data_IF_209786012794
#
_entry.id   IF_209786012794
#
_cell.length_a   1.000
_cell.length_b   1.000
_cell.length_c   1.000
_cell.angle_alpha   90.00
_cell.angle_beta   90.00
_cell.angle_gamma   90.00
#
_symmetry.space_group_name_H-M   'P 1'
#
loop_
_entity.id
_entity.type
_entity.pdbx_description
1 polymer ?
2 non-polymer ?
3 non-polymer ?
4 water ?
#
# COMPACT_ATOMS: atom_id res chain seq x y z
N UNK A 2 15.38 23.58 15.86
CA UNK A 2 14.55 23.18 17.05
C UNK A 2 14.92 21.78 17.58
N UNK A 3 14.41 21.44 18.76
CA UNK A 3 14.75 20.18 19.43
C UNK A 3 13.58 19.19 19.34
N UNK A 4 13.83 17.95 19.72
CA UNK A 4 12.74 16.99 19.86
C UNK A 4 11.89 17.37 21.07
N UNK A 5 10.57 17.08 21.02
CA UNK A 5 9.70 17.37 22.15
C UNK A 5 10.16 16.62 23.39
N UNK A 6 9.93 17.24 24.54
CA UNK A 6 10.32 16.66 25.81
C UNK A 6 9.70 15.27 26.03
N UNK A 7 8.42 15.13 25.72
CA UNK A 7 7.71 13.85 25.94
C UNK A 7 8.30 12.72 25.11
N UNK A 8 8.76 13.02 23.91
CA UNK A 8 9.46 12.04 23.08
C UNK A 8 10.81 11.68 23.68
N UNK A 9 11.60 12.70 24.00
CA UNK A 9 12.92 12.50 24.62
C UNK A 9 12.82 11.69 25.93
N UNK A 10 11.73 11.86 26.67
CA UNK A 10 11.54 11.14 27.90
C UNK A 10 11.52 9.61 27.77
N UNK A 11 10.98 9.14 26.65
CA UNK A 11 10.77 7.72 26.39
C UNK A 11 11.73 7.09 25.40
N UNK A 12 12.37 7.91 24.55
CA UNK A 12 13.18 7.44 23.44
C UNK A 12 14.48 8.23 23.35
N UNK A 13 15.53 7.55 22.91
CA UNK A 13 16.78 8.17 22.52
C UNK A 13 16.83 8.22 21.01
N UNK A 14 16.99 9.40 20.43
CA UNK A 14 16.92 9.54 18.97
C UNK A 14 18.30 9.35 18.36
N UNK A 15 18.31 8.74 17.18
CA UNK A 15 19.54 8.39 16.49
C UNK A 15 19.53 8.81 15.00
N UNK A 16 20.20 8.02 14.16
CA UNK A 16 20.47 8.38 12.77
C UNK A 16 19.23 8.41 11.89
N UNK A 17 19.37 9.05 10.73
CA UNK A 17 18.31 9.11 9.74
C UNK A 17 18.29 7.83 8.92
N UNK A 18 17.11 7.24 8.79
CA UNK A 18 16.93 6.02 7.99
C UNK A 18 16.40 6.34 6.59
N UNK A 19 15.68 7.46 6.45
CA UNK A 19 15.01 7.79 5.19
C UNK A 19 14.45 9.21 5.19
N UNK A 20 13.94 9.62 4.02
CA UNK A 20 13.31 10.94 3.86
C UNK A 20 12.08 10.88 2.95
N UNK A 21 11.01 11.57 3.36
CA UNK A 21 9.88 11.86 2.50
C UNK A 21 9.81 13.35 2.22
N UNK A 22 8.79 13.78 1.48
CA UNK A 22 8.52 15.21 1.28
C UNK A 22 8.01 15.81 2.58
N UNK A 23 7.16 15.04 3.26
CA UNK A 23 6.62 15.38 4.59
C UNK A 23 7.69 15.52 5.69
N UNK A 24 8.66 14.60 5.70
CA UNK A 24 9.72 14.61 6.71
C UNK A 24 10.41 13.27 6.87
N UNK A 25 11.45 13.26 7.70
CA UNK A 25 12.36 12.12 7.79
C UNK A 25 11.78 10.94 8.56
N UNK A 26 12.46 9.81 8.42
CA UNK A 26 12.28 8.67 9.32
C UNK A 26 13.60 8.49 10.09
N UNK A 27 13.51 8.46 11.42
CA UNK A 27 14.68 8.34 12.29
C UNK A 27 14.71 7.00 13.02
N UNK A 28 15.91 6.50 13.24
CA UNK A 28 16.15 5.39 14.17
C UNK A 28 16.05 5.94 15.59
N UNK A 29 15.42 5.18 16.47
CA UNK A 29 15.37 5.53 17.88
C UNK A 29 15.44 4.26 18.72
N UNK A 30 15.79 4.43 20.00
CA UNK A 30 15.75 3.31 20.95
C UNK A 30 14.76 3.63 22.04
N UNK A 31 13.85 2.69 22.27
CA UNK A 31 12.91 2.83 23.36
C UNK A 31 13.65 2.58 24.68
N UNK A 32 13.60 3.55 25.59
CA UNK A 32 14.37 3.46 26.82
C UNK A 32 14.00 2.25 27.66
N UNK A 33 12.71 1.99 27.80
CA UNK A 33 12.23 0.89 28.65
C UNK A 33 12.81 -0.47 28.26
N UNK A 34 12.93 -0.72 26.97
CA UNK A 34 13.26 -2.06 26.46
C UNK A 34 14.66 -2.11 25.83
N UNK A 35 15.23 -0.93 25.58
CA UNK A 35 16.46 -0.78 24.81
C UNK A 35 16.38 -1.31 23.40
N UNK A 36 15.19 -1.43 22.83
CA UNK A 36 15.04 -1.98 21.50
C UNK A 36 14.80 -0.88 20.46
N UNK A 37 15.15 -1.17 19.21
CA UNK A 37 15.13 -0.19 18.13
C UNK A 37 13.72 0.01 17.64
N UNK A 38 13.38 1.26 17.33
CA UNK A 38 12.11 1.59 16.72
C UNK A 38 12.38 2.57 15.60
N UNK A 39 11.39 2.79 14.74
CA UNK A 39 11.45 3.84 13.74
C UNK A 39 10.54 4.96 14.18
N UNK A 40 10.96 6.20 13.93
CA UNK A 40 10.13 7.37 14.21
C UNK A 40 9.95 8.20 12.94
N UNK A 41 8.72 8.27 12.47
CA UNK A 41 8.37 9.06 11.30
C UNK A 41 7.98 10.48 11.74
N UNK A 42 8.67 11.45 11.17
CA UNK A 42 8.40 12.85 11.47
C UNK A 42 7.58 13.42 10.32
N UNK A 43 6.46 14.06 10.64
CA UNK A 43 5.66 14.79 9.65
C UNK A 43 5.52 16.24 10.16
N UNK A 44 6.03 17.18 9.39
CA UNK A 44 6.03 18.58 9.82
C UNK A 44 4.61 19.17 9.72
N UNK A 45 4.29 20.08 10.63
CA UNK A 45 3.02 20.79 10.60
C UNK A 45 3.15 22.02 9.73
N UNK A 60 -7.74 13.57 6.04
CA UNK A 60 -6.86 14.70 5.78
C UNK A 60 -5.75 14.80 6.85
N UNK A 61 -6.08 15.03 8.12
CA UNK A 61 -5.00 15.29 9.10
C UNK A 61 -4.38 14.05 9.73
N UNK A 62 -3.21 14.23 10.32
CA UNK A 62 -2.43 13.10 10.82
C UNK A 62 -3.12 12.37 11.98
N UNK A 63 -3.73 13.09 12.92
CA UNK A 63 -4.32 12.44 14.10
C UNK A 63 -5.40 11.45 13.69
N UNK A 64 -6.20 11.81 12.69
CA UNK A 64 -7.22 10.92 12.17
C UNK A 64 -6.64 9.74 11.38
N UNK A 65 -5.54 9.96 10.66
CA UNK A 65 -4.78 8.87 10.05
C UNK A 65 -4.29 7.90 11.12
N UNK A 66 -3.69 8.44 12.19
CA UNK A 66 -3.23 7.61 13.30
C UNK A 66 -4.40 6.83 13.93
N UNK A 67 -5.54 7.48 14.08
CA UNK A 67 -6.75 6.80 14.57
C UNK A 67 -7.18 5.64 13.69
N UNK A 68 -7.16 5.84 12.37
CA UNK A 68 -7.43 4.74 11.46
C UNK A 68 -6.45 3.60 11.72
N UNK A 69 -5.17 3.91 11.72
CA UNK A 69 -4.15 2.86 11.84
C UNK A 69 -4.17 2.15 13.21
N UNK A 70 -4.59 2.85 14.27
CA UNK A 70 -4.75 2.21 15.58
C UNK A 70 -5.83 1.13 15.58
N UNK A 71 -6.84 1.27 14.73
CA UNK A 71 -7.95 0.31 14.71
C UNK A 71 -7.67 -0.89 13.82
N UNK A 72 -6.76 -0.74 12.86
CA UNK A 72 -6.48 -1.81 11.90
C UNK A 72 -5.52 -2.82 12.50
N UNK A 73 -5.75 -4.10 12.21
CA UNK A 73 -4.97 -5.19 12.77
C UNK A 73 -4.75 -6.26 11.72
N UNK A 74 -3.67 -6.11 10.97
CA UNK A 74 -3.31 -7.04 9.91
C UNK A 74 -1.79 -7.09 9.82
N UNK A 75 -1.22 -8.28 9.66
CA UNK A 75 0.26 -8.36 9.68
C UNK A 75 0.95 -7.66 8.50
N UNK A 76 0.22 -7.35 7.43
CA UNK A 76 0.79 -6.62 6.29
C UNK A 76 0.41 -5.13 6.25
N UNK A 77 0.00 -4.61 7.40
CA UNK A 77 -0.29 -3.19 7.59
C UNK A 77 0.45 -2.73 8.82
N UNK A 78 1.17 -1.63 8.64
CA UNK A 78 2.01 -1.04 9.67
C UNK A 78 1.20 -0.71 10.93
N UNK A 79 1.77 -1.01 12.11
CA UNK A 79 1.18 -0.70 13.40
C UNK A 79 1.84 0.50 14.09
N UNK A 80 1.05 1.28 14.83
CA UNK A 80 1.56 2.46 15.49
C UNK A 80 1.88 2.08 16.92
N UNK A 81 3.11 2.38 17.37
CA UNK A 81 3.51 2.11 18.74
C UNK A 81 3.25 3.29 19.63
N UNK A 82 3.50 4.48 19.10
CA UNK A 82 3.28 5.68 19.86
C UNK A 82 3.12 6.86 18.91
N UNK A 83 2.64 7.97 19.46
CA UNK A 83 2.35 9.15 18.68
C UNK A 83 2.51 10.41 19.51
N UNK A 84 3.23 11.39 18.99
CA UNK A 84 3.41 12.66 19.68
C UNK A 84 3.07 13.81 18.74
N UNK A 85 2.12 14.63 19.18
CA UNK A 85 1.60 15.77 18.42
C UNK A 85 2.18 17.03 19.08
N UNK A 86 3.29 17.52 18.55
CA UNK A 86 4.02 18.64 19.14
C UNK A 86 4.26 19.71 18.08
N UNK A 87 5.46 20.30 18.02
CA UNK A 87 5.77 21.24 16.95
C UNK A 87 5.54 20.57 15.61
N UNK A 88 6.01 19.33 15.51
CA UNK A 88 5.72 18.44 14.40
C UNK A 88 5.04 17.19 14.95
N UNK A 89 4.63 16.30 14.05
CA UNK A 89 4.11 14.98 14.46
C UNK A 89 5.23 13.96 14.46
N UNK A 90 5.28 13.15 15.50
CA UNK A 90 6.24 12.07 15.60
C UNK A 90 5.44 10.79 15.74
N UNK A 91 5.68 9.85 14.84
CA UNK A 91 4.96 8.59 14.86
C UNK A 91 5.96 7.46 15.07
N UNK A 92 5.77 6.68 16.14
CA UNK A 92 6.69 5.62 16.48
C UNK A 92 6.13 4.30 15.97
N UNK A 93 6.94 3.53 15.23
CA UNK A 93 6.53 2.21 14.75
C UNK A 93 7.68 1.24 14.79
N UNK A 94 7.37 -0.04 14.54
CA UNK A 94 8.42 -1.04 14.49
C UNK A 94 9.33 -0.73 13.33
N UNK A 95 10.58 -1.16 13.47
CA UNK A 95 11.58 -0.95 12.48
C UNK A 95 11.33 -1.88 11.29
N UNK A 96 11.40 -1.34 10.08
CA UNK A 96 11.25 -2.15 8.89
C UNK A 96 12.57 -2.04 8.17
N UNK A 97 13.48 -2.92 8.54
CA UNK A 97 14.88 -2.77 8.19
C UNK A 97 15.15 -2.95 6.71
N UNK A 98 14.24 -3.58 5.99
CA UNK A 98 14.37 -3.73 4.56
C UNK A 98 14.21 -2.44 3.79
N UNK A 99 13.58 -1.44 4.43
CA UNK A 99 13.32 -0.17 3.76
C UNK A 99 12.14 -0.23 2.80
N UNK A 100 12.12 0.72 1.87
CA UNK A 100 11.01 0.84 0.94
C UNK A 100 11.18 -0.11 -0.24
N UNK A 101 10.06 -0.63 -0.75
CA UNK A 101 10.03 -1.41 -1.99
C UNK A 101 10.62 -0.62 -3.15
N UNK A 102 10.38 0.70 -3.13
CA UNK A 102 10.92 1.62 -4.14
C UNK A 102 12.39 1.35 -4.49
N UNK A 103 13.20 1.21 -3.46
CA UNK A 103 14.64 1.04 -3.63
C UNK A 103 15.03 -0.28 -4.30
N UNK A 104 14.11 -1.25 -4.31
CA UNK A 104 14.34 -2.54 -4.96
C UNK A 104 13.97 -2.56 -6.44
N UNK A 105 13.22 -1.55 -6.88
CA UNK A 105 12.75 -1.53 -8.27
C UNK A 105 13.24 -0.33 -9.07
N UNK A 106 13.96 0.58 -8.42
CA UNK A 106 14.45 1.80 -9.06
C UNK A 106 15.64 1.50 -9.97
N UNK A 107 15.85 2.36 -10.97
CA UNK A 107 16.96 2.20 -11.89
C UNK A 107 16.90 0.90 -12.69
N UNK A 108 15.68 0.52 -13.08
CA UNK A 108 15.43 -0.69 -13.89
C UNK A 108 15.81 -2.02 -13.21
N UNK A 109 16.03 -1.99 -11.91
CA UNK A 109 16.26 -3.22 -11.18
C UNK A 109 14.94 -3.97 -11.10
N UNK A 110 15.02 -5.30 -11.14
CA UNK A 110 13.82 -6.07 -10.90
C UNK A 110 14.03 -7.34 -10.11
N UNK A 111 12.95 -7.71 -9.45
CA UNK A 111 12.91 -8.81 -8.54
C UNK A 111 12.60 -10.06 -9.35
N UNK A 112 13.01 -11.22 -8.86
CA UNK A 112 12.61 -12.46 -9.53
C UNK A 112 11.11 -12.65 -9.35
N UNK A 113 10.50 -13.39 -10.27
CA UNK A 113 9.06 -13.55 -10.29
C UNK A 113 8.55 -14.07 -8.94
N UNK A 114 9.25 -15.06 -8.39
CA UNK A 114 8.89 -15.63 -7.08
C UNK A 114 8.79 -14.57 -5.97
N UNK A 115 9.78 -13.68 -5.89
CA UNK A 115 9.77 -12.58 -4.90
C UNK A 115 8.61 -11.59 -5.20
N UNK A 116 8.36 -11.31 -6.48
CA UNK A 116 7.20 -10.52 -6.86
C UNK A 116 5.90 -11.13 -6.34
N UNK A 117 5.75 -12.43 -6.48
CA UNK A 117 4.54 -13.11 -6.05
C UNK A 117 4.34 -13.04 -4.54
N UNK A 118 5.41 -13.26 -3.79
CA UNK A 118 5.34 -13.22 -2.34
C UNK A 118 4.95 -11.84 -1.86
N UNK A 119 5.63 -10.81 -2.37
CA UNK A 119 5.30 -9.44 -2.01
C UNK A 119 3.88 -9.08 -2.43
N UNK A 120 3.53 -9.41 -3.68
CA UNK A 120 2.21 -9.03 -4.19
C UNK A 120 1.05 -9.72 -3.46
N UNK A 121 1.23 -10.98 -3.11
CA UNK A 121 0.24 -11.71 -2.32
C UNK A 121 -0.07 -10.96 -1.02
N UNK A 122 0.98 -10.46 -0.37
CA UNK A 122 0.82 -9.75 0.87
C UNK A 122 0.16 -8.39 0.68
N UNK A 123 0.51 -7.69 -0.39
CA UNK A 123 -0.17 -6.42 -0.72
C UNK A 123 -1.67 -6.68 -0.92
N UNK A 124 -2.00 -7.72 -1.66
CA UNK A 124 -3.41 -8.11 -1.90
C UNK A 124 -4.16 -8.41 -0.60
N UNK A 125 -3.53 -9.19 0.29
CA UNK A 125 -4.16 -9.51 1.56
C UNK A 125 -4.40 -8.22 2.36
N UNK A 126 -3.41 -7.32 2.35
CA UNK A 126 -3.51 -6.04 3.07
C UNK A 126 -4.64 -5.20 2.53
N UNK A 127 -4.67 -5.03 1.20
CA UNK A 127 -5.67 -4.16 0.60
C UNK A 127 -7.06 -4.80 0.71
N UNK A 128 -7.15 -6.13 0.60
CA UNK A 128 -8.41 -6.84 0.82
C UNK A 128 -8.95 -6.54 2.21
N UNK A 129 -8.06 -6.59 3.20
CA UNK A 129 -8.44 -6.32 4.58
C UNK A 129 -8.95 -4.89 4.69
N UNK A 130 -8.25 -3.95 4.04
CA UNK A 130 -8.70 -2.56 4.06
C UNK A 130 -10.10 -2.45 3.51
N UNK A 131 -10.34 -3.01 2.33
CA UNK A 131 -11.64 -2.86 1.66
C UNK A 131 -12.77 -3.55 2.45
N UNK A 132 -12.50 -4.72 3.04
CA UNK A 132 -13.44 -5.38 3.94
C UNK A 132 -13.80 -4.52 5.14
N UNK A 133 -12.86 -3.69 5.58
CA UNK A 133 -13.04 -2.82 6.73
C UNK A 133 -13.45 -1.38 6.37
N UNK A 134 -13.90 -1.17 5.14
CA UNK A 134 -14.42 0.14 4.72
C UNK A 134 -13.35 1.22 4.55
N UNK A 135 -12.11 0.83 4.29
CA UNK A 135 -11.04 1.80 4.07
C UNK A 135 -10.48 1.67 2.66
N UNK A 136 -10.24 2.81 1.99
CA UNK A 136 -9.52 2.83 0.72
C UNK A 136 -8.20 3.60 0.95
N UNK A 137 -7.08 3.07 0.46
CA UNK A 137 -5.77 3.65 0.75
C UNK A 137 -5.56 4.90 -0.13
N UNK A 138 -5.75 4.73 -1.43
CA UNK A 138 -5.66 5.80 -2.42
C UNK A 138 -4.26 6.33 -2.70
N UNK A 139 -3.22 5.77 -2.11
CA UNK A 139 -1.85 6.22 -2.41
C UNK A 139 -0.87 5.04 -2.47
N UNK A 140 -1.33 3.90 -3.03
CA UNK A 140 -0.46 2.74 -3.08
C UNK A 140 0.61 2.96 -4.14
N UNK A 141 1.86 2.85 -3.72
CA UNK A 141 3.02 2.88 -4.61
C UNK A 141 4.24 2.27 -3.88
N UNK A 142 5.34 2.00 -4.61
CA UNK A 142 6.47 1.30 -3.99
C UNK A 142 7.09 2.01 -2.79
N UNK A 143 6.99 3.33 -2.75
CA UNK A 143 7.51 4.08 -1.60
C UNK A 143 6.69 3.84 -0.33
N UNK A 144 5.45 3.37 -0.50
CA UNK A 144 4.55 3.10 0.64
C UNK A 144 4.39 1.63 0.97
N UNK A 145 5.31 0.81 0.46
CA UNK A 145 5.46 -0.58 0.85
C UNK A 145 6.83 -0.73 1.53
N UNK A 146 6.81 -1.19 2.78
CA UNK A 146 8.00 -1.35 3.59
C UNK A 146 8.34 -2.84 3.73
N UNK A 147 9.64 -3.13 3.80
CA UNK A 147 10.14 -4.49 3.88
C UNK A 147 10.72 -4.75 5.29
N UNK A 148 10.31 -5.86 5.89
CA UNK A 148 10.69 -6.21 7.26
C UNK A 148 12.16 -6.44 7.49
N UNK A 149 12.86 -6.97 6.49
CA UNK A 149 14.25 -7.31 6.63
C UNK A 149 14.95 -7.11 5.29
N UNK A 150 16.27 -7.28 5.30
CA UNK A 150 17.05 -7.20 4.07
C UNK A 150 17.10 -8.52 3.34
N UNK A 151 16.49 -9.56 3.93
CA UNK A 151 16.32 -10.85 3.24
C UNK A 151 15.29 -10.65 2.15
N UNK A 152 15.48 -11.31 1.03
CA UNK A 152 14.56 -11.21 -0.09
C UNK A 152 13.16 -11.73 0.31
N UNK A 153 13.11 -12.87 0.98
CA UNK A 153 11.85 -13.40 1.50
C UNK A 153 11.57 -12.76 2.85
N UNK A 154 10.70 -11.76 2.86
CA UNK A 154 10.34 -11.07 4.09
C UNK A 154 8.88 -10.65 4.05
N UNK A 155 8.34 -10.29 5.21
CA UNK A 155 7.00 -9.70 5.27
C UNK A 155 7.10 -8.26 4.77
N UNK A 156 6.05 -7.81 4.10
CA UNK A 156 5.93 -6.42 3.72
C UNK A 156 4.76 -5.80 4.47
N UNK A 157 4.81 -4.48 4.64
CA UNK A 157 3.74 -3.78 5.29
C UNK A 157 3.46 -2.49 4.55
N UNK A 158 2.18 -2.25 4.31
CA UNK A 158 1.74 -1.04 3.69
C UNK A 158 1.73 0.06 4.72
N UNK A 159 2.18 1.24 4.30
CA UNK A 159 2.20 2.42 5.16
C UNK A 159 1.59 3.64 4.45
N UNK A 160 1.63 4.78 5.14
CA UNK A 160 1.16 6.09 4.65
C UNK A 160 -0.31 6.11 4.26
N UNK A 161 -1.14 6.37 5.26
CA UNK A 161 -2.56 6.46 5.10
C UNK A 161 -3.06 7.91 5.01
N UNK A 162 -2.16 8.82 4.64
CA UNK A 162 -2.49 10.25 4.58
C UNK A 162 -3.53 10.63 3.54
N UNK A 163 -3.72 9.77 2.52
CA UNK A 163 -4.76 10.00 1.50
C UNK A 163 -5.94 9.06 1.65
N UNK A 164 -5.95 8.25 2.70
CA UNK A 164 -6.98 7.24 2.86
C UNK A 164 -8.35 7.86 3.14
N UNK A 165 -9.37 7.06 2.92
CA UNK A 165 -10.74 7.52 3.12
C UNK A 165 -11.57 6.39 3.68
N UNK A 166 -12.51 6.75 4.55
CA UNK A 166 -13.35 5.78 5.21
C UNK A 166 -14.66 5.73 4.46
N UNK A 167 -15.06 4.55 4.02
CA UNK A 167 -16.37 4.38 3.38
C UNK A 167 -17.46 4.41 4.42
N UNK A 168 -18.66 4.77 3.99
CA UNK A 168 -19.82 4.78 4.87
C UNK A 168 -21.03 5.26 4.08
N UNK A 169 -22.13 5.51 4.77
CA UNK A 169 -23.35 5.96 4.13
C UNK A 169 -23.07 7.25 3.35
N UNK A 170 -23.28 7.18 2.03
CA UNK A 170 -23.01 8.31 1.17
C UNK A 170 -24.18 9.30 1.15
N UNK A 171 -23.89 10.52 0.70
CA UNK A 171 -24.95 11.51 0.42
C UNK A 171 -25.90 10.94 -0.61
N UNK A 172 -25.36 10.18 -1.56
CA UNK A 172 -26.19 9.55 -2.59
C UNK A 172 -27.23 8.62 -1.99
N UNK A 173 -26.81 7.76 -1.06
CA UNK A 173 -27.75 6.82 -0.43
C UNK A 173 -28.86 7.56 0.27
N UNK A 174 -28.52 8.62 0.99
CA UNK A 174 -29.54 9.45 1.67
C UNK A 174 -30.49 10.10 0.65
N UNK A 175 -29.96 10.58 -0.47
CA UNK A 175 -30.80 11.16 -1.53
C UNK A 175 -31.78 10.13 -2.10
N UNK A 176 -31.31 8.92 -2.37
CA UNK A 176 -32.14 7.89 -2.99
C UNK A 176 -33.31 7.39 -2.12
N UNK A 177 -33.25 7.58 -0.81
CA UNK A 177 -34.46 7.43 0.00
C UNK A 177 -35.37 8.53 -0.54
N UNK A 178 -36.33 8.14 -1.40
CA UNK A 178 -36.90 9.03 -2.47
C UNK A 178 -37.30 10.41 -2.01
N UNK A 179 -38.12 11.15 -2.77
CA UNK A 179 -38.40 10.91 -4.18
C UNK A 179 -37.75 12.08 -4.94
N UNK A 180 -37.28 11.82 -6.18
CA UNK A 180 -36.41 12.77 -6.89
C UNK A 180 -37.13 13.91 -7.63
N UNK A 181 -38.27 14.33 -7.12
CA UNK A 181 -39.03 15.40 -7.74
C UNK A 181 -38.16 16.61 -8.08
N UNK A 182 -37.23 16.96 -7.17
CA UNK A 182 -36.41 18.17 -7.32
C UNK A 182 -34.96 17.85 -7.58
N UNK A 183 -34.67 16.57 -7.84
CA UNK A 183 -33.30 16.09 -7.89
C UNK A 183 -32.75 16.16 -9.32
N UNK A 184 -31.49 16.59 -9.40
CA UNK A 184 -30.82 16.87 -10.66
C UNK A 184 -30.47 15.57 -11.38
N UNK A 185 -30.57 15.56 -12.72
CA UNK A 185 -30.30 14.32 -13.47
C UNK A 185 -28.92 13.76 -13.31
N UNK A 186 -27.91 14.61 -13.16
CA UNK A 186 -26.54 14.11 -12.98
C UNK A 186 -26.40 13.26 -11.69
N UNK A 187 -27.21 13.53 -10.67
CA UNK A 187 -27.12 12.74 -9.47
C UNK A 187 -27.65 11.32 -9.79
N UNK A 188 -28.75 11.26 -10.50
CA UNK A 188 -29.32 9.98 -10.91
C UNK A 188 -28.37 9.19 -11.81
N UNK A 189 -27.72 9.88 -12.74
CA UNK A 189 -26.75 9.23 -13.62
C UNK A 189 -25.58 8.66 -12.83
N UNK A 190 -25.13 9.37 -11.78
CA UNK A 190 -24.00 8.89 -10.96
C UNK A 190 -24.26 7.56 -10.25
N UNK A 191 -25.53 7.18 -10.13
CA UNK A 191 -25.88 5.92 -9.50
C UNK A 191 -25.26 4.70 -10.21
N UNK A 192 -25.07 4.79 -11.53
CA UNK A 192 -24.54 3.67 -12.29
C UNK A 192 -23.15 3.25 -11.83
N UNK A 193 -22.35 4.24 -11.46
CA UNK A 193 -20.94 4.01 -11.14
C UNK A 193 -20.55 4.21 -9.68
N UNK A 194 -21.50 4.58 -8.82
CA UNK A 194 -21.19 4.84 -7.40
C UNK A 194 -20.75 3.56 -6.71
N UNK A 195 -19.98 3.70 -5.62
CA UNK A 195 -19.58 2.57 -4.78
C UNK A 195 -18.41 1.72 -5.31
N UNK A 196 -17.70 2.21 -6.32
CA UNK A 196 -16.50 1.56 -6.85
C UNK A 196 -15.19 2.37 -6.63
N UNK A 197 -15.20 3.27 -5.66
CA UNK A 197 -14.00 4.04 -5.32
C UNK A 197 -12.82 3.15 -4.92
N UNK A 198 -13.11 2.00 -4.30
CA UNK A 198 -12.07 1.05 -3.90
C UNK A 198 -11.26 0.52 -5.10
N UNK A 199 -11.86 0.54 -6.29
CA UNK A 199 -11.19 0.02 -7.48
C UNK A 199 -9.92 0.82 -7.84
N UNK A 200 -9.79 2.05 -7.36
CA UNK A 200 -8.55 2.83 -7.56
C UNK A 200 -7.32 2.16 -6.91
N UNK A 201 -7.53 1.45 -5.81
CA UNK A 201 -6.43 0.71 -5.15
C UNK A 201 -6.01 -0.48 -6.02
N UNK A 202 -6.98 -1.16 -6.64
CA UNK A 202 -6.68 -2.29 -7.51
C UNK A 202 -5.91 -1.88 -8.75
N UNK A 203 -6.23 -0.70 -9.31
CA UNK A 203 -5.45 -0.15 -10.42
C UNK A 203 -3.99 0.09 -9.99
N UNK A 204 -3.81 0.78 -8.87
CA UNK A 204 -2.49 1.05 -8.33
C UNK A 204 -1.65 -0.22 -8.09
N UNK A 205 -2.29 -1.24 -7.55
CA UNK A 205 -1.66 -2.53 -7.37
C UNK A 205 -1.17 -3.11 -8.68
N UNK A 206 -2.01 -3.02 -9.72
CA UNK A 206 -1.65 -3.42 -11.07
C UNK A 206 -0.40 -2.73 -11.59
N UNK A 207 -0.31 -1.41 -11.38
CA UNK A 207 0.90 -0.65 -11.74
C UNK A 207 2.13 -1.11 -10.93
N UNK A 208 1.94 -1.28 -9.63
CA UNK A 208 3.01 -1.82 -8.76
C UNK A 208 3.49 -3.19 -9.25
N UNK A 209 2.57 -4.10 -9.53
CA UNK A 209 2.94 -5.43 -9.99
C UNK A 209 3.70 -5.38 -11.32
N UNK A 210 3.19 -4.59 -12.25
CA UNK A 210 3.86 -4.33 -13.53
C UNK A 210 5.31 -3.89 -13.32
N UNK A 211 5.51 -2.93 -12.44
CA UNK A 211 6.84 -2.40 -12.14
C UNK A 211 7.75 -3.45 -11.49
N UNK A 212 7.20 -4.22 -10.56
CA UNK A 212 7.98 -5.27 -9.90
C UNK A 212 8.48 -6.35 -10.89
N UNK A 213 7.59 -6.82 -11.76
CA UNK A 213 7.91 -7.88 -12.73
C UNK A 213 8.86 -7.47 -13.83
N UNK A 214 8.78 -6.20 -14.23
CA UNK A 214 9.45 -5.69 -15.43
C UNK A 214 10.61 -4.72 -15.19
N UNK A 215 10.61 -4.06 -14.03
CA UNK A 215 11.61 -3.03 -13.73
C UNK A 215 11.36 -1.66 -14.37
N UNK A 216 10.22 -1.47 -15.04
CA UNK A 216 9.88 -0.17 -15.64
C UNK A 216 8.37 0.13 -15.53
N UNK A 217 8.01 1.43 -15.58
CA UNK A 217 6.60 1.81 -15.37
C UNK A 217 5.73 1.65 -16.62
N UNK A 218 4.49 1.15 -16.47
CA UNK A 218 3.60 0.94 -17.62
C UNK A 218 3.23 2.24 -18.33
N UNK A 219 3.05 3.31 -17.58
CA UNK A 219 2.67 4.58 -18.14
C UNK A 219 3.74 5.59 -17.74
N UNK A 220 4.32 6.25 -18.73
CA UNK A 220 5.38 7.22 -18.47
C UNK A 220 5.61 8.06 -19.72
N UNK A 221 6.20 9.24 -19.55
CA UNK A 221 6.44 10.15 -20.68
C UNK A 221 7.79 9.87 -21.38
N UNK A 222 8.43 8.76 -21.06
CA UNK A 222 9.74 8.43 -21.61
C UNK A 222 9.64 7.94 -23.05
N UNK A 223 10.37 8.61 -23.95
CA UNK A 223 10.38 8.28 -25.38
C UNK A 223 8.99 7.93 -25.93
N UNK A 224 8.05 8.86 -25.77
CA UNK A 224 6.75 8.77 -26.45
C UNK A 224 6.15 10.16 -26.66
N UNK A 225 5.29 10.29 -27.67
CA UNK A 225 4.53 11.51 -27.92
C UNK A 225 3.09 11.40 -27.40
N UNK A 226 2.74 10.25 -26.84
CA UNK A 226 1.42 10.09 -26.26
C UNK A 226 1.48 10.61 -24.82
N UNK A 227 0.60 11.54 -24.51
CA UNK A 227 0.55 12.13 -23.19
C UNK A 227 0.32 11.03 -22.14
N UNK A 228 0.87 11.23 -20.95
CA UNK A 228 0.66 10.31 -19.83
C UNK A 228 -0.84 10.10 -19.60
N UNK A 229 -1.61 11.19 -19.63
CA UNK A 229 -3.05 11.09 -19.41
C UNK A 229 -3.73 10.20 -20.45
N UNK A 230 -3.37 10.38 -21.72
CA UNK A 230 -3.96 9.54 -22.77
C UNK A 230 -3.55 8.07 -22.66
N UNK A 231 -2.31 7.83 -22.23
CA UNK A 231 -1.83 6.47 -21.98
C UNK A 231 -2.68 5.78 -20.94
N UNK A 232 -2.96 6.48 -19.85
CA UNK A 232 -3.70 5.91 -18.73
C UNK A 232 -5.18 5.70 -19.07
N UNK A 233 -5.85 6.73 -19.61
CA UNK A 233 -7.29 6.64 -19.90
C UNK A 233 -7.60 5.62 -20.99
N UNK A 234 -6.66 5.41 -21.90
CA UNK A 234 -6.87 4.42 -22.96
C UNK A 234 -6.45 3.02 -22.47
N UNK A 235 -5.74 2.96 -21.34
CA UNK A 235 -5.22 1.70 -20.81
C UNK A 235 -4.08 1.09 -21.61
N UNK A 236 -3.47 1.87 -22.50
CA UNK A 236 -2.41 1.34 -23.36
C UNK A 236 -1.06 1.49 -22.70
N UNK A 237 -0.69 0.48 -21.91
CA UNK A 237 0.60 0.42 -21.23
C UNK A 237 1.71 0.12 -22.24
N UNK A 238 2.92 0.53 -21.87
CA UNK A 238 4.12 0.34 -22.68
C UNK A 238 4.60 -1.08 -22.52
N UNK A 239 4.36 -1.89 -23.56
CA UNK A 239 4.78 -3.28 -23.53
C UNK A 239 6.08 -3.53 -24.29
N UNK A 240 7.15 -3.85 -23.56
CA UNK A 240 8.45 -4.12 -24.20
C UNK A 240 8.73 -5.63 -24.18
N UNK A 241 8.51 -6.32 -25.31
CA UNK A 241 8.60 -7.78 -25.34
C UNK A 241 9.84 -8.38 -24.67
N UNK A 242 11.03 -7.82 -24.94
CA UNK A 242 12.28 -8.43 -24.48
C UNK A 242 12.36 -8.44 -22.96
N UNK A 243 11.92 -7.35 -22.35
CA UNK A 243 11.89 -7.30 -20.90
C UNK A 243 10.91 -8.34 -20.33
N UNK A 244 9.78 -8.57 -20.98
CA UNK A 244 8.74 -9.48 -20.45
C UNK A 244 8.95 -10.97 -20.80
N UNK A 245 9.79 -11.28 -21.80
CA UNK A 245 9.97 -12.68 -22.25
C UNK A 245 10.30 -13.62 -21.09
N UNK A 246 11.03 -13.12 -20.11
CA UNK A 246 11.46 -13.89 -18.95
C UNK A 246 10.31 -14.15 -17.96
N UNK A 247 9.36 -13.24 -17.90
CA UNK A 247 8.20 -13.33 -16.99
C UNK A 247 7.09 -14.25 -17.55
N UNK A 248 6.39 -14.94 -16.66
CA UNK A 248 5.34 -15.86 -17.08
C UNK A 248 4.10 -15.18 -17.67
N UNK A 249 3.35 -15.94 -18.47
CA UNK A 249 2.07 -15.51 -19.02
C UNK A 249 1.01 -15.30 -17.92
N UNK A 250 1.02 -16.13 -16.89
CA UNK A 250 0.07 -15.99 -15.78
C UNK A 250 0.26 -14.69 -14.99
N UNK A 251 1.51 -14.29 -14.76
CA UNK A 251 1.83 -13.01 -14.11
C UNK A 251 1.31 -11.85 -14.94
N UNK A 252 1.62 -11.85 -16.23
CA UNK A 252 1.13 -10.80 -17.13
C UNK A 252 -0.40 -10.80 -17.22
N UNK A 253 -1.01 -11.98 -17.23
CA UNK A 253 -2.47 -12.08 -17.28
C UNK A 253 -3.12 -11.31 -16.12
N UNK A 254 -2.57 -11.46 -14.92
CA UNK A 254 -3.10 -10.77 -13.74
C UNK A 254 -2.88 -9.27 -13.90
N UNK A 255 -1.69 -8.87 -14.34
CA UNK A 255 -1.45 -7.46 -14.59
C UNK A 255 -2.55 -6.90 -15.47
N UNK A 256 -2.91 -7.62 -16.53
CA UNK A 256 -3.87 -7.11 -17.50
C UNK A 256 -5.29 -7.02 -16.94
N UNK A 257 -5.63 -7.86 -15.97
CA UNK A 257 -6.96 -7.83 -15.38
C UNK A 257 -7.10 -6.74 -14.30
N UNK A 258 -5.96 -6.23 -13.82
CA UNK A 258 -5.94 -5.13 -12.87
C UNK A 258 -5.87 -3.76 -13.58
N UNK A 259 -5.24 -3.72 -14.75
CA UNK A 259 -5.12 -2.47 -15.50
C UNK A 259 -6.25 -2.39 -16.52
N UNK A 260 -7.46 -2.68 -16.06
CA UNK A 260 -8.66 -2.56 -16.84
C UNK A 260 -9.20 -1.16 -16.55
N UNK A 261 -9.50 -0.43 -17.62
CA UNK A 261 -9.93 0.97 -17.53
C UNK A 261 -11.32 1.12 -16.89
N UNK A 262 -12.26 0.26 -17.23
CA UNK A 262 -13.59 0.30 -16.60
C UNK A 262 -13.48 -0.18 -15.16
N UNK A 263 -13.69 0.72 -14.17
CA UNK A 263 -13.57 0.32 -12.76
C UNK A 263 -14.52 -0.79 -12.33
N UNK A 264 -15.66 -0.93 -12.98
CA UNK A 264 -16.62 -1.98 -12.59
C UNK A 264 -16.20 -3.37 -13.09
N UNK A 265 -15.45 -3.39 -14.18
CA UNK A 265 -14.92 -4.61 -14.79
C UNK A 265 -13.55 -5.00 -14.18
N UNK A 266 -12.81 -4.01 -13.70
CA UNK A 266 -11.53 -4.26 -13.04
C UNK A 266 -11.61 -5.37 -11.98
N UNK A 267 -10.53 -6.16 -11.88
CA UNK A 267 -10.42 -7.15 -10.83
C UNK A 267 -10.42 -6.49 -9.46
N UNK A 268 -11.16 -7.10 -8.55
CA UNK A 268 -11.13 -6.77 -7.16
C UNK A 268 -9.99 -7.55 -6.52
N UNK A 269 -9.70 -7.27 -5.25
CA UNK A 269 -8.66 -7.99 -4.55
C UNK A 269 -9.00 -9.48 -4.42
N UNK A 270 -10.29 -9.80 -4.23
CA UNK A 270 -10.75 -11.20 -4.18
C UNK A 270 -10.48 -11.93 -5.49
N UNK A 271 -10.82 -11.30 -6.61
CA UNK A 271 -10.57 -11.91 -7.91
C UNK A 271 -9.08 -12.14 -8.15
N UNK A 272 -8.25 -11.18 -7.75
CA UNK A 272 -6.79 -11.27 -7.92
C UNK A 272 -6.22 -12.42 -7.08
N UNK A 273 -6.70 -12.56 -5.84
CA UNK A 273 -6.26 -13.65 -4.95
C UNK A 273 -6.63 -15.03 -5.48
N UNK A 274 -7.72 -15.13 -6.26
CA UNK A 274 -8.14 -16.39 -6.85
C UNK A 274 -7.52 -16.63 -8.23
N UNK A 275 -6.68 -15.71 -8.70
CA UNK A 275 -6.07 -15.86 -10.03
C UNK A 275 -5.05 -17.00 -10.05
N UNK A 276 -4.92 -17.71 -11.17
CA UNK A 276 -3.98 -18.84 -11.23
C UNK A 276 -2.55 -18.51 -10.76
N UNK A 277 -2.07 -17.28 -11.01
CA UNK A 277 -0.71 -16.89 -10.60
C UNK A 277 -0.49 -17.02 -9.10
N UNK A 278 -1.53 -16.76 -8.32
CA UNK A 278 -1.41 -16.78 -6.86
C UNK A 278 -1.81 -18.12 -6.24
N UNK A 279 -2.12 -19.10 -7.08
CA UNK A 279 -2.38 -20.46 -6.62
C UNK A 279 -1.04 -21.20 -6.53
N UNK A 280 -0.27 -20.85 -5.51
CA UNK A 280 1.12 -21.28 -5.37
C UNK A 280 1.37 -21.67 -3.92
N UNK A 281 1.30 -22.98 -3.64
CA UNK A 281 1.42 -23.46 -2.25
C UNK A 281 2.79 -23.20 -1.63
N UNK A 282 3.84 -23.19 -2.46
CA UNK A 282 5.19 -22.84 -2.00
C UNK A 282 5.25 -21.42 -1.47
N UNK A 283 4.83 -20.47 -2.31
CA UNK A 283 4.78 -19.07 -1.91
C UNK A 283 3.97 -18.94 -0.61
N UNK A 284 2.81 -19.59 -0.56
CA UNK A 284 1.94 -19.49 0.59
C UNK A 284 2.55 -20.11 1.83
N UNK A 285 3.26 -21.23 1.67
CA UNK A 285 4.02 -21.83 2.77
C UNK A 285 5.03 -20.83 3.32
N UNK A 286 5.80 -20.21 2.43
CA UNK A 286 6.81 -19.23 2.81
C UNK A 286 6.19 -18.06 3.61
N UNK A 287 5.04 -17.57 3.15
CA UNK A 287 4.38 -16.47 3.86
C UNK A 287 4.02 -16.89 5.29
N UNK A 288 3.38 -18.05 5.44
CA UNK A 288 3.01 -18.56 6.77
C UNK A 288 4.22 -18.79 7.69
N UNK A 289 5.31 -19.31 7.13
CA UNK A 289 6.56 -19.44 7.84
C UNK A 289 7.02 -18.07 8.35
N UNK A 290 6.94 -17.06 7.48
CA UNK A 290 7.39 -15.72 7.82
C UNK A 290 6.54 -15.12 8.96
N UNK A 291 5.23 -15.38 8.94
CA UNK A 291 4.33 -14.90 10.00
C UNK A 291 4.73 -15.47 11.37
N UNK A 292 5.04 -16.76 11.40
CA UNK A 292 5.37 -17.45 12.65
C UNK A 292 6.69 -16.99 13.24
N UNK A 293 7.72 -16.87 12.41
CA UNK A 293 8.98 -16.28 12.82
C UNK A 293 8.81 -14.96 13.59
N UNK A 294 7.85 -14.13 13.16
CA UNK A 294 7.65 -12.81 13.77
C UNK A 294 7.26 -12.82 15.28
N UNK A 295 7.19 -14.01 15.95
CA UNK A 295 6.78 -14.14 17.40
C UNK A 295 7.63 -15.10 18.27
N UNK A 296 7.59 -15.10 19.63
CA UNK A 296 7.04 -14.07 20.59
C UNK A 296 5.58 -14.22 21.19
N UNK A 297 4.91 -15.35 20.99
CA UNK A 297 3.57 -15.50 21.53
C UNK A 297 3.60 -15.93 23.01
N UNK A 298 2.45 -15.86 23.66
CA UNK A 298 2.32 -16.31 25.04
C UNK A 298 2.04 -17.82 25.05
N UNK A 299 2.18 -18.47 26.20
CA UNK A 299 1.81 -19.89 26.32
C UNK A 299 0.30 -20.07 26.05
N UNK A 300 -0.11 -21.23 25.54
CA UNK A 300 -1.52 -21.51 25.16
C UNK A 300 -2.01 -22.77 25.90
N UNK A 301 -3.31 -22.85 26.26
CA UNK A 301 -3.78 -24.07 26.98
C UNK A 301 -3.67 -25.38 26.21
X LIG B 1 13.41 1.36 8.71
X LIG B 1 11.05 2.91 7.85
X LIG B 1 8.17 4.88 6.70
X LIG B 1 3.04 8.51 6.76
X LIG B 1 2.01 9.19 6.88
X LIG B 1 2.85 10.65 5.33
X LIG B 1 0.82 11.08 6.25
X LIG B 1 14.61 1.99 6.70
X LIG B 1 14.51 2.75 5.54
X LIG B 1 13.38 3.47 5.20
X LIG B 1 12.24 3.48 6.02
X LIG B 1 12.22 2.78 7.23
X LIG B 1 13.37 2.06 7.58
X LIG B 1 10.90 4.15 5.85
X LIG B 1 10.26 3.71 7.13
X LIG B 1 8.87 4.14 7.58
X LIG B 1 6.98 5.44 6.91
X LIG B 1 6.25 5.31 8.10
X LIG B 1 5.02 5.96 8.25
X LIG B 1 4.52 6.76 7.23
X LIG B 1 5.26 6.92 6.04
X LIG B 1 6.48 6.26 5.89
X LIG B 1 4.24 5.77 9.58
X LIG B 1 2.72 5.78 9.35
X LIG B 1 2.26 6.97 8.50
X LIG B 1 3.29 7.40 7.45
X LIG B 1 1.89 10.30 6.17
X LIG B 1 12.32 1.29 9.61
X LIG B 1 14.56 0.62 9.02
X LIG B 1 8.41 3.68 8.76
X LIG C 1 -16.60 2.09 -2.67
X LIG C 1 -17.51 1.54 -1.78
X LIG C 1 -15.51 1.33 -3.09
X LIG C 1 -16.79 3.37 -3.14
#
# INVERSE_FOLDING_TARGET
MSVYPKALRDEYIMSKTLGSGACGEVKLAFERKTCKKVAIKIISKRKFAIGSAREADPALNVETEIEILKKLNHPCIIKIKNFFDAEDYYIVLELMEGGELFDKVVGNKRLKEATCKLYFYQMLLAVQYLHENGIIHRDLKPENVLLSSQEEDCLIKITDFGHSKILGETSLMRTLCGTPTYLAPEVLVSVGTAGYNRAVDCWSLGVILFICLSGYPPFSEHRTQVSLKDQITSGKYNFIPEVWAEVSEKALDLVKKLLVVDPKARFTTEEALRHPWLQDEDMKRKFQDLLSEENESTALPQVLAQPSTSRKRPREGEAEGAE
YIR NAA NAB NAC NAD NAE NAF NAG CAH CAI CAJ CAK CAL CAM CAN CAO CAP CAQ CAR CAS CAT CAU CAV CAW CAX CAY CAZ CBA OBB OBC OBD
NO3 N O1 O2 O3
#
